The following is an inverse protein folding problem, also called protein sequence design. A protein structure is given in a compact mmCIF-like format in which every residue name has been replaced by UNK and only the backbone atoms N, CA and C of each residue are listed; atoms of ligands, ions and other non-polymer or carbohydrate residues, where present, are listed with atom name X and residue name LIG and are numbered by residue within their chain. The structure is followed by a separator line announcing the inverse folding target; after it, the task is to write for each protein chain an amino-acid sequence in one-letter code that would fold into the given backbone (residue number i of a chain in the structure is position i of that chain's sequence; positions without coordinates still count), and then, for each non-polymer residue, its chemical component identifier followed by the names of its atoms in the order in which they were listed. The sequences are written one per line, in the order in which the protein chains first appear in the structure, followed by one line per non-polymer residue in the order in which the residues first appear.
data_IF_836775601523
#
_entry.id   IF_836775601523
#
_cell.length_a   1.000
_cell.length_b   1.000
_cell.length_c   1.000
_cell.angle_alpha   90.00
_cell.angle_beta   90.00
_cell.angle_gamma   90.00
#
_symmetry.space_group_name_H-M   'P 1'
#
loop_
_entity.id
_entity.type
_entity.pdbx_description
1 polymer ?
#
# COMPACT_ATOMS: atom_id res chain seq x y z
N UNK A 1 -24.14 -63.70 -19.26
CA UNK A 1 -24.59 -62.84 -20.06
C UNK A 1 -24.30 -61.29 -19.17
N UNK A 2 -25.54 -61.37 -18.43
CA UNK A 2 -25.43 -60.48 -17.35
C UNK A 2 -23.91 -60.35 -16.34
N UNK A 3 -23.84 -61.39 -15.98
CA UNK A 3 -22.61 -60.70 -15.15
C UNK A 3 -21.14 -59.97 -15.90
N UNK A 4 -21.39 -60.44 -17.35
CA UNK A 4 -20.78 -59.40 -18.50
C UNK A 4 -20.69 -57.90 -18.11
N UNK A 5 -21.81 -57.65 -18.39
CA UNK A 5 -22.48 -56.37 -18.69
C UNK A 5 -22.07 -55.60 -17.18
N UNK A 6 -22.55 -56.48 -16.14
CA UNK A 6 -22.30 -55.79 -14.64
C UNK A 6 -20.78 -55.61 -14.13
N UNK A 7 -19.94 -56.66 -14.89
CA UNK A 7 -18.35 -56.16 -14.98
C UNK A 7 -17.97 -55.02 -15.82
N UNK A 8 -18.26 -54.36 -17.08
CA UNK A 8 -18.56 -53.44 -17.92
C UNK A 8 -18.83 -52.11 -17.18
N UNK A 9 -19.92 -52.90 -16.60
CA UNK A 9 -20.81 -51.15 -15.93
C UNK A 9 -19.45 -50.77 -14.98
N UNK A 10 -18.93 -51.58 -13.89
CA UNK A 10 -17.87 -51.75 -12.87
C UNK A 10 -17.00 -51.19 -13.27
N UNK A 11 -16.13 -51.49 -14.52
CA UNK A 11 -15.08 -51.40 -14.59
C UNK A 11 -15.09 -50.05 -15.62
N UNK A 12 -16.16 -49.33 -16.22
CA UNK A 12 -16.64 -47.68 -16.99
C UNK A 12 -16.66 -46.82 -16.10
N UNK A 13 -17.53 -47.11 -15.18
CA UNK A 13 -17.76 -46.44 -13.43
C UNK A 13 -16.18 -45.86 -12.78
N UNK A 14 -15.47 -47.26 -12.90
CA UNK A 14 -13.84 -47.21 -12.17
C UNK A 14 -13.39 -46.09 -12.62
N UNK A 15 -13.26 -46.58 -13.90
CA UNK A 15 -12.31 -45.53 -14.94
C UNK A 15 -12.79 -44.10 -14.76
N UNK A 16 -14.03 -43.80 -14.87
CA UNK A 16 -14.98 -42.18 -14.86
C UNK A 16 -14.28 -41.72 -13.38
N UNK A 17 -14.46 -42.72 -12.46
CA UNK A 17 -13.76 -42.02 -10.93
C UNK A 17 -12.75 -41.70 -11.03
N UNK A 18 -11.20 -42.36 -11.67
CA UNK A 18 -10.01 -42.24 -11.64
C UNK A 18 -9.50 -41.24 -12.55
N UNK A 19 -10.43 -40.75 -13.67
CA UNK A 19 -10.22 -40.05 -14.83
C UNK A 19 -10.84 -38.36 -13.73
N UNK A 20 -11.70 -38.73 -13.58
CA UNK A 20 -12.37 -37.37 -12.23
C UNK A 20 -11.41 -36.67 -11.27
N UNK A 21 -10.91 -38.10 -10.46
CA UNK A 21 -9.87 -37.71 -9.35
C UNK A 21 -8.27 -37.03 -10.11
N UNK A 22 -8.01 -37.70 -11.21
CA UNK A 22 -6.50 -37.00 -12.02
C UNK A 22 -6.89 -35.69 -12.35
N UNK A 23 -7.80 -35.49 -12.73
CA UNK A 23 -8.64 -34.06 -13.07
C UNK A 23 -8.59 -32.72 -12.41
N UNK A 24 -8.85 -33.56 -10.90
CA UNK A 24 -8.79 -32.90 -9.75
C UNK A 24 -7.91 -32.40 -9.28
N UNK A 25 -6.77 -33.50 -9.15
CA UNK A 25 -5.71 -33.47 -8.68
C UNK A 25 -4.78 -32.06 -9.43
N UNK A 26 -4.90 -32.66 -11.10
CA UNK A 26 -4.12 -31.69 -12.06
C UNK A 26 -4.46 -30.74 -11.29
N UNK A 27 -5.57 -30.06 -11.63
CA UNK A 27 -6.30 -28.89 -11.34
C UNK A 27 -6.02 -27.91 -10.04
N UNK A 28 -5.91 -29.34 -9.03
CA UNK A 28 -5.27 -28.35 -7.78
C UNK A 28 -4.01 -28.30 -7.85
N UNK A 29 -2.96 -29.08 -8.32
CA UNK A 29 -1.56 -28.62 -8.35
C UNK A 29 -0.96 -27.53 -9.09
N UNK A 30 -2.13 -27.36 -10.70
CA UNK A 30 -1.84 -25.74 -11.19
C UNK A 30 -2.50 -24.62 -10.46
N UNK A 31 -3.27 -24.93 -9.42
CA UNK A 31 -3.93 -24.06 -8.48
C UNK A 31 -2.94 -23.53 -7.88
N UNK A 32 -2.10 -24.50 -6.73
CA UNK A 32 -1.34 -24.33 -5.97
C UNK A 32 0.32 -23.83 -6.59
N UNK A 33 0.48 -24.06 -7.35
CA UNK A 33 1.76 -23.36 -8.38
C UNK A 33 1.13 -22.10 -8.90
N UNK A 34 -0.18 -21.74 -9.23
CA UNK A 34 0.19 -20.08 -9.44
C UNK A 34 0.10 -19.68 -7.78
N UNK A 35 -0.82 -20.30 -6.99
CA UNK A 35 -0.61 -19.57 -5.47
C UNK A 35 0.78 -19.15 -5.07
N UNK A 36 1.59 -20.28 -5.06
CA UNK A 36 3.01 -20.06 -4.95
C UNK A 36 3.59 -18.57 -5.85
N UNK A 37 3.17 -18.86 -6.97
CA UNK A 37 3.84 -17.57 -8.13
C UNK A 37 3.48 -16.37 -7.24
N UNK A 38 2.27 -16.14 -7.23
CA UNK A 38 1.51 -14.85 -6.83
C UNK A 38 2.06 -14.23 -5.59
N UNK A 39 2.92 -15.42 -4.58
CA UNK A 39 3.16 -15.55 -3.21
C UNK A 39 4.31 -14.82 -3.59
N UNK A 40 5.25 -15.04 -4.40
CA UNK A 40 6.64 -15.19 -4.64
C UNK A 40 6.98 -13.32 -5.21
N UNK A 41 5.37 -13.27 -6.27
CA UNK A 41 5.97 -12.28 -6.92
C UNK A 41 5.70 -10.78 -5.81
N UNK A 42 4.33 -11.04 -4.99
CA UNK A 42 3.98 -10.49 -4.10
C UNK A 42 5.26 -10.24 -2.69
N UNK A 43 6.00 -11.02 -2.47
CA UNK A 43 7.09 -10.67 -1.49
C UNK A 43 8.22 -10.05 -2.50
N UNK A 44 8.73 -10.19 -3.45
CA UNK A 44 9.43 -9.21 -4.21
C UNK A 44 8.98 -7.87 -4.40
N UNK A 45 7.86 -7.47 -5.27
CA UNK A 45 7.34 -6.32 -4.86
C UNK A 45 7.46 -5.86 -3.59
N UNK A 46 6.82 -6.36 -2.70
CA UNK A 46 7.29 -5.92 -1.29
C UNK A 46 8.84 -5.10 -1.03
N UNK A 47 9.83 -6.15 -0.99
CA UNK A 47 10.93 -6.46 -1.30
C UNK A 47 11.84 -4.99 -1.42
N UNK A 48 11.44 -5.12 -3.01
CA UNK A 48 11.80 -3.60 -3.25
C UNK A 48 11.39 -2.71 -3.09
N UNK A 49 10.03 -2.16 -2.73
CA UNK A 49 9.50 -0.46 -2.24
C UNK A 49 10.52 -0.67 -0.49
N UNK A 50 10.48 -2.02 -0.06
CA UNK A 50 11.47 -1.55 1.12
C UNK A 50 12.69 -0.78 0.97
N UNK A 51 13.35 -1.67 -0.23
CA UNK A 51 14.86 -1.39 -0.68
C UNK A 51 15.28 0.04 -1.13
N UNK A 52 13.56 0.72 -1.98
CA UNK A 52 14.07 1.68 -2.85
C UNK A 52 13.15 3.30 -1.63
N UNK A 53 12.41 2.63 -0.31
CA UNK A 53 11.87 3.65 1.08
C UNK A 53 13.50 4.01 1.14
N UNK A 54 13.84 2.97 1.70
CA UNK A 54 15.19 2.97 2.89
C UNK A 54 16.34 3.67 1.67
N UNK A 55 16.47 3.39 0.26
CA UNK A 55 17.41 4.79 -0.36
C UNK A 55 16.39 6.12 -0.32
N UNK A 56 15.14 6.00 -0.73
CA UNK A 56 14.78 7.12 -0.59
C UNK A 56 14.52 8.12 0.59
N UNK A 57 14.99 7.72 1.68
CA UNK A 57 14.94 7.83 3.33
C UNK A 57 16.56 8.32 3.53
N UNK A 58 17.20 8.21 2.74
CA UNK A 58 18.77 8.16 2.65
C UNK A 58 18.89 9.86 1.88
N UNK A 59 18.51 9.20 0.85
CA UNK A 59 18.67 10.45 0.03
C UNK A 59 17.88 11.60 0.24
N UNK A 60 16.79 11.56 0.65
CA UNK A 60 15.82 12.55 1.03
C UNK A 60 16.21 13.37 2.12
N UNK A 61 16.63 13.04 3.64
CA UNK A 61 17.08 13.38 4.81
C UNK A 61 18.42 13.91 4.51
N UNK A 62 19.56 13.52 3.85
CA UNK A 62 20.98 13.95 3.37
C UNK A 62 20.23 15.28 2.79
N UNK A 63 19.89 15.14 1.89
CA UNK A 63 18.93 16.79 0.87
C UNK A 63 18.89 17.96 1.91
N UNK A 64 17.84 17.18 2.29
CA UNK A 64 16.74 18.44 3.92
C UNK A 64 17.62 18.78 4.72
N UNK A 65 18.45 17.83 5.20
CA UNK A 65 19.34 18.62 6.68
C UNK A 65 20.62 19.58 5.65
N UNK A 66 21.29 19.54 4.36
CA UNK A 66 21.54 20.84 3.78
C UNK A 66 21.17 21.77 3.37
N UNK A 67 19.94 22.02 3.38
CA UNK A 67 19.01 23.55 2.53
C UNK A 67 17.91 23.62 3.42
N UNK A 68 17.51 22.73 4.15
CA UNK A 68 16.24 23.08 4.89
C UNK A 68 16.36 23.23 6.31
N UNK A 69 14.91 24.06 6.51
CA UNK A 69 14.93 24.73 8.06
C UNK A 69 14.14 23.37 9.14
N UNK A 70 14.54 23.60 10.39
CA UNK A 70 13.46 22.48 11.30
C UNK A 70 12.36 22.42 10.95
N UNK A 71 11.70 22.79 10.19
CA UNK A 71 10.37 22.41 9.85
C UNK A 71 10.26 21.59 8.85
N UNK A 72 11.06 22.09 7.68
CA UNK A 72 11.35 21.03 6.40
C UNK A 72 11.90 19.67 6.58
N UNK A 73 12.80 19.69 7.66
CA UNK A 73 13.63 18.42 8.33
C UNK A 73 12.37 17.46 9.19
N UNK A 74 11.69 17.93 10.02
CA UNK A 74 10.94 17.39 10.87
C UNK A 74 9.88 17.13 9.68
N UNK A 75 9.52 17.50 8.93
CA UNK A 75 8.21 16.81 7.97
C UNK A 75 8.80 16.09 6.99
N UNK A 76 9.89 16.36 6.44
CA UNK A 76 11.02 15.19 5.50
C UNK A 76 11.07 13.66 6.55
N UNK A 77 11.47 13.82 7.41
CA UNK A 77 11.91 12.95 8.45
C UNK A 77 9.80 11.96 8.56
N UNK A 78 9.03 12.57 9.51
CA UNK A 78 8.19 12.22 9.36
C UNK A 78 6.95 11.35 8.22
N UNK A 79 7.49 12.03 7.22
CA UNK A 79 7.34 10.89 5.69
C UNK A 79 8.15 9.64 5.57
N UNK A 80 9.57 10.05 5.80
CA UNK A 80 10.97 9.07 5.10
C UNK A 80 10.02 7.88 6.66
N UNK A 81 9.93 7.93 7.56
CA UNK A 81 9.50 7.13 8.87
C UNK A 81 8.54 6.39 8.14
N UNK A 82 7.56 6.89 7.82
CA UNK A 82 5.87 6.23 7.57
C UNK A 82 6.08 5.62 6.53
N UNK A 83 6.79 5.84 5.36
CA UNK A 83 7.56 5.17 3.76
C UNK A 83 8.17 3.77 4.27
N UNK A 84 9.01 3.54 5.01
CA UNK A 84 10.00 3.15 5.33
C UNK A 84 8.57 1.82 6.33
N UNK A 85 7.72 2.47 7.07
CA UNK A 85 7.30 1.56 8.09
C UNK A 85 6.42 0.34 7.21
N UNK A 86 5.60 1.32 6.43
CA UNK A 86 4.63 0.38 5.83
C UNK A 86 5.50 -0.50 4.72
N UNK A 87 6.49 -0.22 3.93
CA UNK A 87 7.10 -1.09 2.97
C UNK A 87 7.91 -2.69 4.29
N UNK A 88 8.39 -2.35 5.30
CA UNK A 88 8.98 -3.18 6.57
C UNK A 88 7.69 -3.73 6.69
N UNK A 89 6.41 -3.37 7.09
CA UNK A 89 5.45 -4.19 8.04
C UNK A 89 5.68 -5.37 6.62
N UNK A 90 4.85 -4.49 5.56
CA UNK A 90 4.23 -5.61 4.73
C UNK A 90 5.64 -6.43 4.24
N UNK A 91 6.85 -6.14 4.07
CA UNK A 91 7.70 -7.51 3.72
C UNK A 91 7.65 -8.23 5.19
N UNK A 92 8.28 -7.95 6.03
CA UNK A 92 8.04 -8.83 7.02
C UNK A 92 6.80 -9.89 7.40
N UNK A 93 5.54 -9.25 6.50
CA UNK A 93 4.67 -10.02 6.69
C UNK A 93 4.75 -11.19 5.79
N UNK A 94 5.53 -11.12 4.65
CA UNK A 94 5.79 -12.35 4.36
C UNK A 94 7.15 -13.35 4.62
N UNK A 95 7.72 -12.30 5.20
CA UNK A 95 9.21 -12.84 5.66
C UNK A 95 9.18 -14.38 6.89
N UNK A 96 8.24 -13.95 7.93
CA UNK A 96 7.75 -15.11 8.88
C UNK A 96 7.15 -15.42 8.21
N UNK A 97 7.03 -17.07 9.08
CA UNK A 97 6.41 -18.26 8.53
C UNK A 97 5.42 -18.49 9.90
N UNK A 98 5.86 -17.79 11.00
CA UNK A 98 5.14 -18.09 12.25
C UNK A 98 3.68 -17.23 12.22
N UNK A 99 2.50 -18.01 12.34
CA UNK A 99 0.72 -17.61 11.91
C UNK A 99 0.76 -16.26 12.84
N UNK A 100 1.21 -15.96 13.85
CA UNK A 100 1.10 -14.56 15.00
C UNK A 100 2.01 -13.85 14.73
N UNK A 101 2.91 -13.87 14.09
CA UNK A 101 3.48 -12.73 13.56
C UNK A 101 3.75 -12.40 12.43
N UNK A 102 3.23 -13.68 11.23
CA UNK A 102 2.40 -12.72 10.40
C UNK A 102 1.41 -12.04 10.64
N UNK A 103 -0.05 -12.41 10.95
CA UNK A 103 -0.92 -12.05 11.33
C UNK A 103 -0.87 -10.45 11.59
N UNK A 104 0.32 -10.13 12.72
CA UNK A 104 0.36 -9.01 13.65
C UNK A 104 1.31 -8.12 12.33
N UNK A 105 2.11 -8.15 11.46
CA UNK A 105 2.33 -7.82 9.87
C UNK A 105 1.59 -6.91 9.19
N UNK A 106 0.84 -7.98 9.03
CA UNK A 106 -0.48 -7.69 7.91
C UNK A 106 -1.08 -6.90 8.83
N UNK A 107 -1.52 -6.62 9.70
CA UNK A 107 -2.51 -5.64 10.69
C UNK A 107 -1.94 -4.53 10.66
N UNK A 108 -0.20 -4.33 10.56
CA UNK A 108 0.26 -2.98 10.65
C UNK A 108 0.86 -2.58 9.34
N UNK A 109 1.05 -3.51 8.48
CA UNK A 109 0.92 -2.75 7.16
C UNK A 109 -0.45 -2.09 6.90
N UNK A 110 -1.27 -2.82 7.21
CA UNK A 110 -2.38 -1.98 6.77
C UNK A 110 -3.08 -0.94 7.43
N UNK A 111 -2.49 -1.08 8.67
CA UNK A 111 -2.69 0.47 9.57
C UNK A 111 -1.57 1.48 9.58
N UNK A 112 -0.14 1.55 8.65
CA UNK A 112 0.32 2.05 8.52
C UNK A 112 0.16 3.12 6.92
N UNK A 113 -1.05 2.07 6.44
CA UNK A 113 -1.57 3.48 4.98
C UNK A 113 -2.02 4.34 5.39
N UNK A 114 -2.58 4.62 6.48
CA UNK A 114 -2.84 6.07 7.57
C UNK A 114 -1.77 6.62 7.55
N UNK A 115 -0.81 6.52 8.38
CA UNK A 115 0.30 6.72 8.74
C UNK A 115 1.36 7.47 7.37
N UNK A 116 1.30 6.78 6.37
CA UNK A 116 1.61 7.08 5.01
C UNK A 116 1.13 8.22 4.56
N UNK A 117 -0.28 7.93 4.58
CA UNK A 117 -1.15 9.19 3.83
C UNK A 117 -0.87 10.96 4.51
N UNK A 118 -1.10 10.65 6.08
CA UNK A 118 -0.65 11.63 6.76
C UNK A 118 0.30 12.41 6.64
N UNK A 119 1.91 11.22 6.13
CA UNK A 119 3.46 11.72 6.00
C UNK A 119 3.23 12.56 4.69
N UNK A 120 2.48 11.85 3.73
CA UNK A 120 3.22 12.65 2.22
C UNK A 120 2.58 14.46 2.54
N UNK A 121 1.47 14.57 3.68
CA UNK A 121 1.18 15.76 3.70
C UNK A 121 1.46 16.32 4.68
N UNK A 122 2.39 15.72 5.46
CA UNK A 122 3.14 16.80 6.32
C UNK A 122 4.73 17.12 5.75
N UNK A 123 5.24 16.71 4.82
CA UNK A 123 6.24 18.19 4.31
C UNK A 123 5.98 19.27 3.95
N UNK A 124 4.91 19.12 3.04
CA UNK A 124 4.30 19.56 2.47
C UNK A 124 3.52 20.92 2.84
N UNK A 125 2.86 20.54 4.30
CA UNK A 125 2.66 21.41 5.69
C UNK A 125 3.50 22.19 5.99
N UNK A 126 4.08 21.62 6.86
CA UNK A 126 5.39 22.09 7.03
C UNK A 126 6.44 22.93 6.27
N UNK A 127 6.52 22.58 5.06
CA UNK A 127 7.12 23.69 4.29
C UNK A 127 6.47 24.90 3.66
N UNK A 128 5.00 24.71 3.68
CA UNK A 128 4.40 26.03 3.20
C UNK A 128 3.32 26.45 3.51
N UNK A 129 2.84 26.15 4.30
CA UNK A 129 1.41 25.83 5.09
C UNK A 129 1.17 25.70 6.62
N UNK A 130 2.78 27.10 7.44
CA UNK A 130 2.50 26.77 8.40
C UNK A 130 1.78 27.94 9.34
N UNK A 131 0.93 28.65 8.85
CA UNK A 131 -0.09 29.79 9.44
C UNK A 131 -1.66 29.74 9.09
N UNK A 132 -2.38 29.90 10.59
CA UNK A 132 -3.80 30.37 10.60
C UNK A 132 -4.28 29.04 10.08
N UNK A 133 -5.46 28.93 9.86
CA UNK A 133 -6.22 27.82 8.97
C UNK A 133 -5.46 26.17 8.88
N UNK A 134 -4.72 26.34 8.29
CA UNK A 134 -3.26 24.80 8.24
C UNK A 134 -3.54 24.40 8.79
N UNK A 135 -3.01 25.14 10.10
CA UNK A 135 -2.69 23.95 11.66
C UNK A 135 -3.97 23.09 11.79
N UNK A 136 -5.11 23.42 11.59
CA UNK A 136 -6.29 23.13 11.92
C UNK A 136 -6.66 21.75 10.88
N UNK A 137 -6.08 22.03 9.65
CA UNK A 137 -6.27 21.39 8.39
C UNK A 137 -5.16 20.12 8.80
N UNK A 138 -4.06 20.39 9.13
CA UNK A 138 -2.96 19.61 9.54
C UNK A 138 -3.08 18.84 10.92
N UNK A 139 -3.65 19.26 11.81
CA UNK A 139 -4.74 18.73 12.93
C UNK A 139 -5.29 17.53 12.71
N UNK A 140 -6.57 18.07 11.67
CA UNK A 140 -7.36 16.79 11.41
C UNK A 140 -7.41 16.00 10.50
N UNK A 141 -5.87 15.63 9.30
CA UNK A 141 -5.32 14.64 8.87
C UNK A 141 -4.74 13.81 9.76
N UNK A 142 -3.81 14.19 10.43
CA UNK A 142 -3.19 13.50 11.56
C UNK A 142 -4.27 13.09 12.80
N UNK A 143 -5.52 13.59 13.49
CA UNK A 143 -6.12 13.01 13.88
C UNK A 143 -6.99 11.69 13.44
N UNK A 144 -7.51 11.93 11.99
CA UNK A 144 -8.05 11.27 11.38
C UNK A 144 -7.14 9.69 10.77
N UNK A 145 -6.00 10.26 10.68
CA UNK A 145 -5.26 9.05 10.31
C UNK A 145 -4.47 8.14 11.77
N UNK A 146 -4.46 8.91 12.85
CA UNK A 146 -3.91 8.28 14.23
C UNK A 146 -5.18 7.40 14.25
N UNK A 147 -6.75 8.01 14.63
CA UNK A 147 -7.64 7.27 14.82
C UNK A 147 -7.82 5.76 14.12
N UNK A 148 -7.72 6.05 12.44
CA UNK A 148 -7.90 4.91 11.57
C UNK A 148 -6.83 3.71 11.97
N UNK A 149 -5.21 4.51 12.30
CA UNK A 149 -3.98 3.54 12.32
C UNK A 149 -4.42 2.33 14.16
N UNK A 150 -5.06 3.36 14.81
CA UNK A 150 -5.28 2.87 16.12
C UNK A 150 -6.44 1.60 16.01
N UNK A 151 -7.22 1.82 15.49
CA UNK A 151 -8.63 1.75 15.27
C UNK A 151 -7.95 -0.03 14.65
N UNK A 152 -7.52 0.23 13.49
CA UNK A 152 -7.02 -1.10 12.71
C UNK A 152 -6.02 -1.60 13.49
N UNK A 153 -4.81 -1.31 14.18
CA UNK A 153 -3.73 -1.83 15.12
C UNK A 153 -4.77 -2.69 16.15
N UNK A 154 -5.60 -2.30 16.99
CA UNK A 154 -6.47 -2.63 17.85
C UNK A 154 -7.70 -3.85 17.58
N UNK A 155 -8.08 -3.07 16.66
CA UNK A 155 -9.60 -4.29 16.46
C UNK A 155 -9.25 -5.22 15.12
N UNK A 156 -8.17 -5.01 14.80
CA UNK A 156 -7.71 -6.09 13.57
C UNK A 156 -8.79 -6.48 12.45
N UNK A 157 -9.41 -5.60 12.20
CA UNK A 157 -11.06 -5.65 11.64
C UNK A 157 -10.65 -5.99 10.07
N UNK A 158 -11.32 -6.51 9.28
CA UNK A 158 -10.54 -6.73 7.53
C UNK A 158 -10.46 -5.66 6.98
N UNK A 159 -9.70 -5.28 6.04
CA UNK A 159 -9.85 -4.43 4.94
C UNK A 159 -11.10 -4.65 4.09
N UNK A 160 -11.90 -3.79 4.38
CA UNK A 160 -13.45 -4.06 3.09
C UNK A 160 -13.35 -2.59 2.64
N UNK A 161 -14.46 -2.06 1.97
CA UNK A 161 -14.90 -1.23 1.08
C UNK A 161 -15.16 0.31 2.27
N UNK A 162 -15.28 -0.11 3.47
CA UNK A 162 -15.72 1.21 4.36
C UNK A 162 -13.82 1.70 4.44
N UNK A 163 -13.05 0.75 4.97
CA UNK A 163 -11.90 1.06 5.31
C UNK A 163 -11.19 1.75 4.16
N UNK A 164 -11.06 1.48 3.21
CA UNK A 164 -10.41 1.85 1.60
C UNK A 164 -10.94 3.21 1.17
N UNK A 165 -12.50 3.18 1.96
CA UNK A 165 -12.99 4.52 1.37
C UNK A 165 -12.91 6.01 2.50
N UNK A 166 -11.98 5.05 3.47
CA UNK A 166 -11.96 6.10 4.27
C UNK A 166 -10.18 6.38 4.03
N UNK A 167 -9.34 5.44 3.92
CA UNK A 167 -8.25 6.13 3.28
C UNK A 167 -8.12 6.94 2.12
N UNK A 168 -8.88 6.73 1.14
CA UNK A 168 -9.47 7.63 0.08
C UNK A 168 -9.93 9.26 0.29
N UNK A 169 -11.18 8.75 0.99
CA UNK A 169 -11.13 10.04 1.69
C UNK A 169 -10.33 10.88 2.51
N UNK A 170 -9.55 10.55 3.15
CA UNK A 170 -7.96 11.22 3.84
C UNK A 170 -6.98 11.36 2.97
N UNK A 171 -6.67 10.72 1.79
CA UNK A 171 -5.50 10.83 1.18
C UNK A 171 -6.59 12.35 -0.31
N UNK A 172 -7.53 12.61 -0.26
CA UNK A 172 -7.99 13.35 -0.81
C UNK A 172 -8.52 14.80 0.03
N UNK A 173 -8.41 14.99 1.25
CA UNK A 173 -8.57 15.51 2.03
C UNK A 173 -7.74 17.16 1.72
N UNK A 174 -6.50 17.20 1.74
CA UNK A 174 -5.62 18.15 1.65
C UNK A 174 -5.66 18.63 -0.02
N UNK A 175 -6.88 17.94 -1.41
CA UNK A 175 -7.21 18.02 -2.41
C UNK A 175 -8.17 19.04 -2.51
N UNK A 176 -9.59 19.19 -0.93
CA UNK A 176 -10.52 19.99 -1.04
C UNK A 176 -10.33 21.56 -0.97
N UNK A 177 -8.90 21.46 -0.47
CA UNK A 177 -8.09 22.89 0.32
C UNK A 177 -7.36 23.36 -1.04
N UNK A 178 -7.55 23.34 -2.16
CA UNK A 178 -6.56 23.66 -3.24
C UNK A 178 -6.54 25.20 -3.78
N UNK A 179 -7.77 25.58 -3.69
CA UNK A 179 -7.66 27.02 -4.19
C UNK A 179 -7.36 27.75 -3.06
N UNK A 180 -7.26 28.15 -1.78
CA UNK A 180 -6.47 28.86 -0.76
C UNK A 180 -5.03 28.14 -1.09
N UNK A 181 -4.47 26.99 -1.69
CA UNK A 181 -3.19 26.49 -1.51
C UNK A 181 -2.52 27.49 -2.95
N UNK A 182 -3.44 27.90 -4.01
CA UNK A 182 -2.75 28.27 -5.06
C UNK A 182 -1.83 29.61 -4.91
N UNK A 183 -0.79 29.67 -4.76
CA UNK A 183 0.11 30.54 -4.78
C UNK A 183 1.04 30.37 -3.41
N UNK A 184 0.84 29.70 -2.86
CA UNK A 184 1.84 29.54 -1.32
C UNK A 184 2.27 27.83 -1.84
N UNK A 185 1.88 26.94 -2.55
CA UNK A 185 2.45 25.79 -2.80
C UNK A 185 3.44 25.74 -4.70
N UNK A 186 3.95 25.12 -4.66
CA UNK A 186 4.77 24.88 -6.13
C UNK A 186 4.24 24.43 -6.53
N UNK A 187 3.22 24.58 -8.28
CA UNK A 187 2.62 24.17 -8.79
C UNK A 187 2.83 22.89 -9.55
N UNK A 188 4.35 22.52 -9.38
CA UNK A 188 5.53 21.34 -9.75
C UNK A 188 5.07 20.21 -8.80
N UNK A 189 4.87 20.53 -7.21
CA UNK A 189 4.91 19.71 -5.87
C UNK A 189 3.73 19.34 -6.43
N UNK A 190 2.28 20.53 -6.54
CA UNK A 190 1.11 19.97 -6.35
C UNK A 190 0.68 19.04 -8.03
N UNK A 191 1.08 18.65 -9.08
CA UNK A 191 1.02 17.97 -9.81
C UNK A 191 1.54 16.61 -9.25
N UNK A 192 3.10 16.48 -8.55
CA UNK A 192 3.43 15.43 -8.37
C UNK A 192 2.59 14.54 -7.20
N UNK A 193 2.11 15.32 -6.28
CA UNK A 193 1.28 15.30 -5.34
C UNK A 193 -0.19 14.28 -5.95
N UNK A 194 -0.65 15.06 -7.22
CA UNK A 194 -1.85 14.67 -7.31
C UNK A 194 -1.72 13.55 -8.27
N UNK A 195 -0.42 13.32 -9.41
CA UNK A 195 -0.40 11.95 -9.78
C UNK A 195 0.09 10.53 -8.73
N UNK A 196 0.74 10.47 -7.76
CA UNK A 196 0.61 9.99 -6.60
C UNK A 196 -0.67 9.77 -5.86
N UNK A 197 -1.58 10.63 -5.87
CA UNK A 197 -2.92 10.04 -5.14
C UNK A 197 -3.93 9.10 -6.36
N UNK A 198 -3.69 10.07 -7.59
CA UNK A 198 -4.23 9.01 -8.52
C UNK A 198 -3.77 7.64 -8.75
N UNK A 199 -2.22 7.35 -8.57
CA UNK A 199 -1.75 5.99 -8.66
C UNK A 199 -2.28 5.30 -7.50
N UNK A 200 -2.31 6.10 -6.00
CA UNK A 200 -3.22 5.23 -4.89
C UNK A 200 -4.61 5.23 -4.90
N UNK A 201 -5.74 5.71 -5.72
CA UNK A 201 -6.41 5.82 -5.77
C UNK A 201 -6.96 4.57 -6.77
N UNK A 202 -6.87 4.58 -8.05
CA UNK A 202 -6.56 4.03 -8.83
C UNK A 202 -6.19 2.02 -8.38
N UNK A 203 -5.12 1.83 -7.57
CA UNK A 203 -4.39 1.20 -6.92
C UNK A 203 -5.97 -0.18 -6.09
N UNK A 204 -6.82 1.10 -5.45
CA UNK A 204 -7.61 0.54 -4.49
C UNK A 204 -8.86 -0.15 -5.16
N UNK A 205 -9.28 0.06 -6.58
CA UNK A 205 -9.63 -1.10 -7.72
C UNK A 205 -9.50 -2.14 -7.39
N UNK A 206 -7.92 -2.36 -7.37
CA UNK A 206 -7.42 -3.40 -8.00
C UNK A 206 -7.19 -4.43 -6.29
N UNK A 207 -7.18 -3.48 -5.38
CA UNK A 207 -7.22 -3.96 -4.24
C UNK A 207 -8.54 -4.49 -3.92
N UNK A 208 -9.50 -4.17 -4.10
CA UNK A 208 -10.92 -4.75 -3.57
C UNK A 208 -11.35 -6.07 -4.32
N UNK A 209 -10.27 -6.53 -5.39
CA UNK A 209 -10.54 -7.82 -6.45
C UNK A 209 -9.62 -8.57 -6.24
N UNK A 210 -8.71 -8.55 -5.20
CA UNK A 210 -7.57 -9.65 -5.37
C UNK A 210 -7.56 -10.79 -5.03
N UNK A 211 -8.71 -10.96 -4.36
CA UNK A 211 -9.23 -12.39 -4.16
C UNK A 211 -9.80 -13.18 -5.13
N UNK A 212 -10.43 -12.51 -6.07
CA UNK A 212 -11.61 -12.25 -7.02
C UNK A 212 -10.30 -13.04 -8.51
N UNK A 213 -9.14 -12.12 -8.87
CA UNK A 213 -8.35 -11.93 -9.75
C UNK A 213 -7.32 -12.37 -9.47
N UNK A 214 -6.64 -12.77 -10.64
CA UNK A 214 -4.89 -13.64 -10.52
C UNK A 214 -3.98 -12.06 -10.67
N UNK A 215 -2.78 -12.18 -9.57
CA UNK A 215 -2.14 -11.50 -9.87
C UNK A 215 -2.42 -9.65 -9.52
N UNK A 216 -3.93 -9.62 -9.14
CA UNK A 216 -4.13 -8.40 -9.12
C UNK A 216 -3.84 -7.76 -7.61
N UNK A 217 -3.66 -8.45 -7.20
CA UNK A 217 -2.36 -8.23 -5.52
C UNK A 217 -0.94 -7.52 -6.02
N UNK A 218 0.17 -7.97 -6.93
CA UNK A 218 0.68 -7.31 -7.24
C UNK A 218 0.90 -5.98 -8.15
N UNK A 219 -0.33 -6.11 -9.13
CA UNK A 219 -0.62 -4.64 -9.91
C UNK A 219 -1.19 -3.72 -8.81
N UNK A 220 -1.63 -4.28 -7.50
CA UNK A 220 -1.66 -3.09 -6.02
C UNK A 220 -0.73 -2.52 -6.12
N UNK A 221 0.15 -3.10 -5.76
CA UNK A 221 1.70 -3.04 -5.29
C UNK A 221 2.20 -2.08 -5.82
N UNK A 222 2.62 -2.16 -7.20
CA UNK A 222 3.17 -1.70 -8.29
C UNK A 222 2.57 -0.28 -8.89
N UNK A 223 1.11 0.17 -8.19
CA UNK A 223 0.37 1.15 -8.23
C UNK A 223 0.86 1.53 -6.70
N UNK A 224 0.53 1.02 -5.77
CA UNK A 224 1.25 1.85 -4.33
C UNK A 224 2.69 2.71 -4.71
N UNK A 225 4.09 1.68 -5.35
CA UNK A 225 5.18 1.80 -5.53
C UNK A 225 5.27 3.24 -6.20
N UNK A 226 4.40 3.09 -7.48
CA UNK A 226 4.84 4.59 -8.31
C UNK A 226 3.71 5.63 -7.88
N UNK A 227 2.58 5.83 -6.98
CA UNK A 227 2.01 6.50 -6.08
C UNK A 227 3.04 7.16 -5.11
N UNK A 228 3.94 6.15 -4.36
CA UNK A 228 4.94 6.54 -3.12
C UNK A 228 6.46 6.91 -4.12
N UNK A 229 6.69 7.00 -5.32
CA UNK A 229 7.66 7.71 -6.00
C UNK A 229 7.30 8.93 -6.31
N UNK A 230 6.27 9.11 -6.95
CA UNK A 230 5.63 10.37 -7.34
C UNK A 230 5.44 11.23 -5.81
N UNK A 231 5.02 10.83 -5.05
CA UNK A 231 4.85 11.77 -4.05
C UNK A 231 6.54 12.02 -3.42
N UNK A 232 7.62 11.20 -3.30
CA UNK A 232 8.76 10.90 -3.21
C UNK A 232 9.40 11.78 -3.84
N UNK A 233 9.43 11.98 -5.33
CA UNK A 233 10.19 12.95 -5.98
C UNK A 233 9.53 14.35 -6.22
N UNK A 234 8.32 14.71 -5.62
CA UNK A 234 7.80 15.65 -4.94
C UNK A 234 7.98 16.34 -4.15
N UNK A 235 8.42 16.07 -3.03
CA UNK A 235 8.86 16.19 -1.32
C UNK A 235 10.22 16.48 -1.78
N UNK A 236 11.32 15.90 -2.11
CA UNK A 236 12.33 15.39 -2.72
C UNK A 236 12.90 17.07 -3.44
N UNK A 237 12.04 17.24 -4.49
CA UNK A 237 12.24 18.27 -5.51
C UNK A 237 11.89 19.70 -4.92
N UNK A 238 10.65 19.56 -3.76
CA UNK A 238 10.03 21.05 -3.36
C UNK A 238 10.19 21.14 -2.40
N UNK A 239 10.25 20.33 -0.90
CA UNK A 239 9.97 20.54 0.15
C UNK A 239 11.42 19.95 0.86
N UNK A 240 12.36 19.37 0.01
CA UNK A 240 13.69 18.82 0.71
C UNK A 240 14.84 20.63 0.12
N UNK A 241 14.28 21.18 -0.11
CA UNK A 241 15.25 22.40 -0.63
C UNK A 241 14.96 23.61 0.32
N UNK A 242 15.80 24.40 0.36
CA UNK A 242 15.80 26.17 0.89
C UNK A 242 14.28 26.54 0.39
N UNK A 243 13.49 27.04 1.41
CA UNK A 243 11.79 27.74 0.78
C UNK A 243 12.47 29.57 1.20
N UNK A 244 12.63 29.91 -0.23
CA UNK A 244 12.63 31.54 0.29
C UNK A 244 11.62 32.10 0.90
#
# INVERSE_FOLDING_TARGET
MQILQDREAQHAETDGRETVESRLESARDAVLARLREEDKLNAATHALGLVLSLFGCERLMSRVVQSGDGWQIAGCAVYAAALVAVYAASSLSHLFQRPRLRRVFRILDQAFIFLLIAGTFTPLSLSYLRQGAWWALFAAVWAIALFGFFSKAIFAHRIDAVTTGLHVALGWLPAMALKPMIGLVPGGLFWWMLCGGLCYTAGTFFLQRDERVPYFHAVWHLLVIAGSACHFWGIYSYCAVATA
#
